data_IF_475858438521
#
_entry.id   IF_475858438521
#
_cell.length_a   1.000
_cell.length_b   1.000
_cell.length_c   1.000
_cell.angle_alpha   90.00
_cell.angle_beta   90.00
_cell.angle_gamma   90.00
#
_symmetry.space_group_name_H-M   'P 1'
#
loop_
_entity.id
_entity.type
_entity.pdbx_description
1 polymer ?
#
# COMPACT_ATOMS: atom_id res chain seq x y z
N UNK A 1 61.38 7.95 54.47
CA UNK A 1 60.37 6.83 53.08
C UNK A 1 59.58 7.58 52.78
N UNK A 2 59.33 8.43 51.42
CA UNK A 2 58.52 8.98 50.43
C UNK A 2 57.60 7.78 49.78
N UNK A 3 56.54 7.86 49.62
CA UNK A 3 55.66 7.68 48.78
C UNK A 3 55.95 7.69 47.41
N UNK A 4 56.07 7.59 46.42
CA UNK A 4 56.30 7.08 44.65
C UNK A 4 54.90 7.42 44.54
N UNK A 5 54.35 8.50 44.27
CA UNK A 5 52.73 9.02 42.94
C UNK A 5 53.30 8.85 41.73
N UNK A 6 52.46 7.76 41.15
CA UNK A 6 52.25 6.97 39.79
C UNK A 6 51.46 8.30 39.26
N UNK A 7 51.86 8.61 37.87
CA UNK A 7 51.29 9.64 37.44
C UNK A 7 50.67 8.96 36.44
N UNK A 8 49.39 8.80 36.67
CA UNK A 8 48.26 8.34 34.97
C UNK A 8 48.34 9.21 33.89
N UNK A 9 49.46 8.86 32.56
CA UNK A 9 48.91 9.19 31.45
C UNK A 9 47.71 9.57 31.30
N UNK A 10 46.80 11.16 30.78
CA UNK A 10 45.61 11.36 30.45
C UNK A 10 46.26 11.09 29.09
N UNK A 11 45.79 10.28 28.25
CA UNK A 11 45.71 10.10 26.81
C UNK A 11 44.57 10.69 26.11
N UNK A 12 44.68 11.69 26.06
CA UNK A 12 43.64 12.89 25.42
C UNK A 12 43.52 12.43 23.73
N UNK A 13 42.96 11.57 23.48
CA UNK A 13 42.48 11.23 22.26
C UNK A 13 41.26 12.47 21.86
N UNK A 14 41.38 13.40 21.17
CA UNK A 14 40.86 14.22 20.83
C UNK A 14 39.59 13.41 20.02
N UNK A 15 38.76 13.50 20.17
CA UNK A 15 37.16 12.62 18.86
C UNK A 15 38.01 14.30 18.08
N UNK A 16 37.84 13.89 16.91
CA UNK A 16 37.50 14.28 16.05
C UNK A 16 36.05 14.36 15.59
N UNK A 17 35.67 14.94 15.66
CA UNK A 17 33.75 14.85 15.66
C UNK A 17 33.81 15.28 14.31
N UNK A 18 33.87 14.40 13.15
CA UNK A 18 33.58 14.66 11.88
C UNK A 18 32.15 15.89 11.68
N UNK A 19 32.80 17.31 11.53
CA UNK A 19 31.95 18.22 11.64
C UNK A 19 30.91 18.00 10.20
N UNK A 20 29.75 16.74 10.57
CA UNK A 20 28.59 16.16 9.88
C UNK A 20 27.74 17.58 9.32
N UNK A 21 28.19 17.93 7.78
CA UNK A 21 27.28 19.10 7.36
C UNK A 21 25.70 18.63 7.69
N UNK A 22 25.24 19.86 8.44
CA UNK A 22 23.94 19.51 9.06
C UNK A 22 23.22 20.66 7.79
N UNK A 23 22.57 19.15 6.82
CA UNK A 23 22.15 19.43 5.91
C UNK A 23 20.81 20.19 6.08
N UNK A 24 20.45 21.42 6.14
CA UNK A 24 19.24 22.11 6.94
C UNK A 24 18.18 21.58 5.72
N UNK A 25 17.83 20.55 6.09
CA UNK A 25 16.35 20.35 4.99
C UNK A 25 15.40 21.09 5.15
N UNK A 26 15.43 21.98 6.60
CA UNK A 26 14.10 23.06 6.83
C UNK A 26 14.11 23.91 5.48
N UNK A 27 13.05 23.54 4.19
CA UNK A 27 12.17 24.06 3.47
C UNK A 27 11.93 25.51 4.40
N UNK A 28 12.86 26.69 4.02
CA UNK A 28 11.92 28.00 4.05
C UNK A 28 10.70 27.45 3.64
N UNK A 29 9.60 28.78 4.21
CA UNK A 29 8.24 28.16 3.57
C UNK A 29 7.85 28.77 2.55
N UNK A 30 8.27 28.01 1.39
CA UNK A 30 8.47 28.93 0.19
C UNK A 30 7.00 29.63 0.16
N UNK A 31 6.67 30.54 0.11
CA UNK A 31 5.79 31.22 -0.46
C UNK A 31 4.19 30.52 -0.84
N UNK A 32 3.29 30.07 -0.52
CA UNK A 32 2.08 29.42 -0.48
C UNK A 32 2.40 29.88 -2.09
N UNK A 33 2.59 28.78 -2.67
CA UNK A 33 3.04 28.65 -4.28
C UNK A 33 1.24 28.33 -4.59
N UNK A 34 0.47 29.41 -5.08
CA UNK A 34 -0.92 29.35 -5.69
C UNK A 34 -1.07 27.60 -6.43
N UNK A 35 -2.54 26.91 -6.03
CA UNK A 35 -2.64 25.96 -6.60
C UNK A 35 -2.39 25.76 -8.25
N UNK A 36 -1.11 24.93 -8.86
CA UNK A 36 -0.73 24.69 -9.31
C UNK A 36 -1.34 24.25 -10.59
N UNK A 37 -1.65 25.40 -11.40
CA UNK A 37 -2.75 25.14 -12.71
C UNK A 37 -2.44 23.88 -12.84
N UNK A 38 -3.43 23.09 -12.98
CA UNK A 38 -3.37 21.94 -13.48
C UNK A 38 -2.94 21.78 -14.95
N UNK A 39 -2.02 21.85 -15.47
CA UNK A 39 -1.55 21.74 -16.86
C UNK A 39 -2.22 20.24 -17.53
N UNK A 40 -3.04 20.49 -18.56
CA UNK A 40 -3.97 19.30 -19.13
C UNK A 40 -2.73 18.45 -19.60
N UNK A 41 -2.34 17.62 -18.76
CA UNK A 41 -1.19 16.47 -19.51
C UNK A 41 -2.27 15.06 -20.16
N UNK A 42 -1.22 14.94 -20.78
CA UNK A 42 -2.01 13.68 -21.90
C UNK A 42 -2.21 12.83 -20.96
N UNK A 43 -2.90 12.00 -21.13
CA UNK A 43 -3.22 11.10 -20.35
C UNK A 43 -2.50 9.59 -21.22
N UNK A 44 -1.82 8.74 -20.88
CA UNK A 44 -1.24 7.69 -22.26
C UNK A 44 -2.27 6.08 -22.01
N UNK A 45 -2.88 5.89 -20.44
CA UNK A 45 -3.65 4.82 -20.22
C UNK A 45 -3.83 5.36 -18.85
N UNK A 46 -5.33 4.47 -18.85
CA UNK A 46 -6.49 5.07 -17.75
C UNK A 46 -6.71 3.72 -17.23
N UNK A 47 -6.59 3.16 -15.68
CA UNK A 47 -7.09 1.57 -15.70
C UNK A 47 -7.91 2.29 -14.33
N UNK A 48 -9.35 1.65 -14.39
CA UNK A 48 -10.46 1.59 -13.28
C UNK A 48 -11.25 0.65 -12.68
N UNK A 49 -10.40 0.37 -11.33
CA UNK A 49 -10.87 -1.28 -10.55
C UNK A 49 -11.76 -0.09 -9.82
N UNK A 50 -13.31 -1.04 -9.97
CA UNK A 50 -14.68 -1.09 -9.43
C UNK A 50 -14.64 -2.48 -8.16
N UNK A 51 -14.57 -2.39 -7.45
CA UNK A 51 -15.05 -3.18 -6.32
C UNK A 51 -16.69 -3.15 -6.04
N UNK A 52 -17.45 -3.68 -6.74
CA UNK A 52 -18.96 -3.61 -6.48
C UNK A 52 -19.09 -4.38 -5.06
N UNK A 53 -18.68 -4.80 -4.03
CA UNK A 53 -19.38 -5.36 -2.57
C UNK A 53 -18.97 -4.61 -1.73
N UNK A 54 -17.85 -3.48 -2.10
CA UNK A 54 -17.06 -2.91 -1.04
C UNK A 54 -17.41 -1.54 -1.20
N UNK A 55 -18.06 -1.24 -2.60
CA UNK A 55 -18.14 0.91 -2.89
C UNK A 55 -17.08 1.12 -3.18
N UNK A 56 -16.14 0.86 -3.27
CA UNK A 56 -14.86 1.43 -3.66
C UNK A 56 -14.41 1.15 -4.96
N UNK A 57 -13.47 2.31 -5.63
CA UNK A 57 -13.54 2.89 -7.26
C UNK A 57 -11.95 3.25 -7.10
N UNK A 58 -10.94 2.77 -7.42
CA UNK A 58 -9.46 3.01 -7.75
C UNK A 58 -9.49 3.34 -9.33
N UNK A 59 -9.19 4.22 -9.65
CA UNK A 59 -8.70 5.27 -10.93
C UNK A 59 -7.57 5.30 -10.94
N UNK A 60 -6.53 4.53 -11.87
CA UNK A 60 -5.09 5.34 -11.84
C UNK A 60 -4.81 5.38 -13.70
N UNK A 61 -4.80 6.94 -13.98
CA UNK A 61 -4.09 7.55 -14.45
C UNK A 61 -2.48 7.85 -15.08
N UNK A 62 -2.09 6.99 -16.19
CA UNK A 62 -0.81 7.28 -16.41
C UNK A 62 -0.37 8.55 -17.38
N UNK A 63 0.20 9.45 -17.17
CA UNK A 63 0.38 10.50 -17.69
C UNK A 63 2.07 10.49 -18.79
N UNK A 64 2.19 11.36 -19.84
CA UNK A 64 2.99 11.31 -20.96
C UNK A 64 4.38 11.58 -20.40
N UNK A 65 4.49 12.48 -19.19
CA UNK A 65 5.70 13.41 -17.93
C UNK A 65 6.19 12.49 -16.99
N UNK A 66 5.47 11.31 -17.29
CA UNK A 66 5.98 9.71 -15.73
C UNK A 66 5.46 10.31 -14.62
N UNK A 67 4.14 11.03 -14.52
CA UNK A 67 3.41 10.95 -13.39
C UNK A 67 2.33 10.14 -13.22
N UNK A 68 1.47 9.69 -12.60
CA UNK A 68 0.61 9.20 -12.38
C UNK A 68 -0.06 9.88 -11.05
N UNK A 69 -1.67 9.81 -11.91
CA UNK A 69 -2.83 10.54 -10.76
C UNK A 69 -3.78 9.72 -10.47
N UNK A 70 -3.89 9.62 -9.22
CA UNK A 70 -4.32 8.24 -8.49
C UNK A 70 -6.25 8.84 -7.27
N UNK A 71 -6.87 8.06 -8.24
CA UNK A 71 -8.23 9.11 -7.22
C UNK A 71 -8.50 7.72 -6.85
N UNK A 72 -9.05 7.61 -5.57
CA UNK A 72 -9.55 6.80 -4.80
C UNK A 72 -10.86 6.97 -4.39
N UNK A 73 -12.13 6.63 -4.50
CA UNK A 73 -13.12 6.61 -3.90
C UNK A 73 -13.68 5.59 -3.15
N UNK A 74 -14.06 5.90 -1.83
CA UNK A 74 -14.20 4.87 -0.18
C UNK A 74 -15.62 5.38 0.07
N UNK A 75 -16.25 4.57 -0.06
CA UNK A 75 -17.96 5.23 1.08
C UNK A 75 -17.66 5.66 2.10
N UNK A 76 -17.15 5.46 2.83
CA UNK A 76 -16.46 6.15 4.37
C UNK A 76 -15.49 7.03 4.69
N UNK A 77 -15.10 7.54 3.10
CA UNK A 77 -14.06 8.40 3.26
C UNK A 77 -14.41 9.59 1.87
N UNK A 78 -13.60 10.67 1.97
CA UNK A 78 -13.72 12.03 1.25
C UNK A 78 -12.93 11.43 -0.28
N UNK A 79 -13.22 11.41 -1.59
CA UNK A 79 -12.50 10.97 -2.31
C UNK A 79 -10.75 11.56 -2.30
N UNK A 80 -10.00 10.67 -2.29
CA UNK A 80 -8.68 11.22 -2.18
C UNK A 80 -8.10 10.99 -3.85
N UNK A 81 -7.50 12.59 -4.34
CA UNK A 81 -6.86 12.60 -5.79
C UNK A 81 -5.46 12.98 -5.65
N UNK A 82 -5.14 12.47 -5.68
CA UNK A 82 -2.91 12.60 -5.38
C UNK A 82 -1.95 11.79 -6.95
N UNK A 83 -1.31 12.51 -7.09
CA UNK A 83 -0.45 12.59 -8.12
C UNK A 83 1.10 11.95 -7.70
N UNK A 84 1.56 11.05 -8.69
CA UNK A 84 3.26 10.37 -7.66
C UNK A 84 4.18 10.26 -9.30
N UNK A 85 5.06 10.95 -8.73
CA UNK A 85 6.46 10.97 -9.65
C UNK A 85 6.75 9.73 -9.79
N UNK A 86 6.51 8.84 -11.05
CA UNK A 86 6.99 7.20 -11.37
C UNK A 86 8.83 7.52 -10.80
N UNK A 87 9.37 8.26 -11.29
CA UNK A 87 11.07 8.08 -10.65
C UNK A 87 11.06 7.30 -9.78
N UNK A 88 10.46 8.07 -8.68
CA UNK A 88 10.49 7.13 -7.25
C UNK A 88 10.11 6.05 -6.67
N UNK A 89 9.10 5.61 -7.70
CA UNK A 89 8.48 3.86 -7.41
C UNK A 89 9.23 2.93 -8.02
N UNK A 90 9.52 1.75 -7.06
CA UNK A 90 9.95 0.91 -7.27
C UNK A 90 9.54 -0.04 -8.84
N UNK A 91 9.90 -0.76 -9.70
CA UNK A 91 9.21 -1.17 -10.39
C UNK A 91 8.46 -2.57 -10.46
N UNK A 92 9.19 -3.03 -9.04
CA UNK A 92 8.59 -4.62 -8.91
C UNK A 92 8.08 -4.16 -7.56
N UNK A 93 6.10 -4.77 -7.43
CA UNK A 93 5.24 -4.04 -7.09
C UNK A 93 5.07 -5.62 -5.90
N UNK A 94 4.76 -5.16 -5.16
CA UNK A 94 4.68 -5.84 -3.70
C UNK A 94 2.73 -6.08 -3.73
N UNK A 95 2.32 -7.65 -3.48
CA UNK A 95 1.24 -8.19 -3.49
C UNK A 95 1.09 -7.80 -1.72
N UNK A 96 0.20 -7.50 -1.62
CA UNK A 96 -0.19 -7.76 -0.18
C UNK A 96 -1.77 -8.36 -0.21
N UNK A 97 -1.74 -9.29 0.52
CA UNK A 97 -3.07 -9.77 0.78
C UNK A 97 -3.69 -9.90 2.42
N UNK A 98 -4.79 -9.77 2.37
CA UNK A 98 -5.53 -9.61 3.93
C UNK A 98 -6.64 -10.94 3.60
N UNK A 99 -6.44 -11.96 4.30
CA UNK A 99 -7.77 -12.88 4.15
C UNK A 99 -8.09 -12.99 5.32
N UNK A 100 -9.28 -12.88 5.31
CA UNK A 100 -9.95 -13.13 6.54
C UNK A 100 -10.09 -14.75 6.88
N UNK A 101 -9.25 -14.83 7.62
CA UNK A 101 -9.47 -16.44 7.66
C UNK A 101 -10.60 -17.22 9.07
N UNK A 102 -11.00 -16.10 9.43
CA UNK A 102 -12.16 -15.99 10.59
C UNK A 102 -13.94 -16.37 9.67
N UNK A 103 -13.73 -15.86 8.52
CA UNK A 103 -14.72 -15.93 8.11
C UNK A 103 -14.85 -16.93 7.32
N UNK A 104 -13.65 -17.81 6.58
CA UNK A 104 -13.55 -18.83 5.87
C UNK A 104 -13.47 -20.27 6.15
N UNK A 105 -12.89 -20.08 7.75
CA UNK A 105 -13.05 -20.99 8.58
C UNK A 105 -14.97 -21.58 9.11
N UNK A 106 -15.52 -20.33 9.49
CA UNK A 106 -16.84 -20.17 9.61
C UNK A 106 -17.98 -20.59 8.55
N UNK A 107 -17.48 -20.21 7.08
CA UNK A 107 -17.94 -20.50 5.95
C UNK A 107 -17.99 -22.14 5.82
N UNK A 108 -16.83 -22.81 6.15
CA UNK A 108 -16.40 -23.85 6.09
C UNK A 108 -16.96 -24.79 7.38
N UNK A 109 -16.67 -24.46 8.33
CA UNK A 109 -18.17 -25.27 9.17
C UNK A 109 -19.30 -25.66 8.94
N UNK A 110 -20.01 -24.26 8.52
CA UNK A 110 -21.72 -24.19 8.87
C UNK A 110 -21.67 -25.26 6.93
N UNK A 111 -21.10 -25.41 5.96
CA UNK A 111 -21.22 -25.97 4.99
C UNK A 111 -21.02 -27.46 5.52
N UNK A 112 -19.89 -27.79 6.15
CA UNK A 112 -20.22 -28.77 6.49
C UNK A 112 -21.32 -29.75 7.20
N UNK A 113 -21.31 -29.03 8.51
CA UNK A 113 -22.98 -28.85 9.12
C UNK A 113 -24.35 -28.93 8.17
N UNK A 114 -23.79 -28.06 7.10
CA UNK A 114 -25.40 -28.16 6.47
C UNK A 114 -25.22 -29.82 5.71
N UNK A 115 -23.95 -30.08 5.06
CA UNK A 115 -24.01 -31.10 4.23
C UNK A 115 -24.30 -32.16 5.11
N UNK A 116 -23.72 -33.06 6.40
CA UNK A 116 -24.37 -33.37 7.31
C UNK A 116 -25.57 -33.75 7.84
N UNK A 117 -26.61 -32.41 7.38
CA UNK A 117 -27.84 -32.59 8.06
C UNK A 117 -28.72 -32.84 6.74
N UNK A 118 -28.08 -32.89 5.72
CA UNK A 118 -28.73 -32.96 4.12
C UNK A 118 -28.58 -34.63 3.96
N UNK A 119 -27.43 -35.33 4.27
CA UNK A 119 -27.39 -36.66 4.35
C UNK A 119 -27.78 -37.92 4.90
N UNK A 120 -28.48 -36.69 6.39
CA UNK A 120 -29.00 -37.87 7.67
C UNK A 120 -30.70 -37.50 6.71
N UNK A 121 -31.23 -36.26 6.24
CA UNK A 121 -32.36 -36.22 5.71
C UNK A 121 -32.65 -37.45 4.37
N UNK A 122 -31.48 -37.24 3.16
CA UNK A 122 -31.65 -38.45 2.38
C UNK A 122 -31.57 -39.94 3.05
N UNK A 123 -31.00 -40.25 3.82
CA UNK A 123 -31.16 -41.77 4.26
C UNK A 123 -32.25 -41.61 4.96
N UNK A 124 -32.85 -40.96 5.74
CA UNK A 124 -34.75 -41.55 6.35
C UNK A 124 -35.71 -40.89 5.46
N UNK A 125 -35.24 -41.64 4.09
CA UNK A 125 -36.41 -41.78 3.28
C UNK A 125 -37.06 -40.74 2.82
N UNK A 126 -36.40 -39.24 2.62
CA UNK A 126 -36.96 -38.20 2.19
C UNK A 126 -38.04 -37.41 2.70
N UNK A 127 -38.09 -37.56 4.13
CA UNK A 127 -38.83 -36.58 4.67
C UNK A 127 -38.57 -35.02 4.42
N UNK A 128 -38.57 -34.12 3.65
CA UNK A 128 -38.13 -33.43 3.37
C UNK A 128 -38.89 -32.34 4.27
N UNK A 129 -40.10 -32.24 4.79
CA UNK A 129 -40.43 -31.35 5.99
C UNK A 129 -39.77 -31.88 7.37
N UNK A 130 -38.92 -33.06 7.69
CA UNK A 130 -38.40 -32.47 8.81
C UNK A 130 -37.74 -31.47 9.19
N UNK A 131 -37.68 -31.55 10.84
CA UNK A 131 -37.13 -30.26 11.24
C UNK A 131 -35.20 -30.16 10.92
N UNK A 132 -35.15 -31.63 10.65
CA UNK A 132 -33.46 -31.38 10.35
C UNK A 132 -33.37 -31.19 8.94
N UNK A 133 -34.22 -31.08 7.84
CA UNK A 133 -33.93 -30.46 6.52
C UNK A 133 -34.37 -29.20 6.19
N UNK A 134 -35.28 -28.49 7.63
CA UNK A 134 -35.58 -26.74 7.82
C UNK A 134 -33.74 -26.24 8.53
N UNK A 135 -33.57 -27.14 9.45
CA UNK A 135 -31.92 -26.64 10.03
C UNK A 135 -30.74 -26.76 8.87
N UNK A 136 -30.73 -27.81 8.39
CA UNK A 136 -30.04 -27.77 7.35
C UNK A 136 -29.87 -26.79 6.15
N UNK A 137 -31.09 -26.40 5.67
CA UNK A 137 -31.52 -25.50 4.61
C UNK A 137 -30.71 -23.91 5.32
N UNK A 138 -31.58 -23.46 6.81
CA UNK A 138 -31.06 -22.32 7.61
C UNK A 138 -29.54 -22.06 7.25
N UNK A 139 -28.58 -23.59 7.73
CA UNK A 139 -27.20 -23.86 8.11
C UNK A 139 -26.45 -23.03 6.96
N UNK A 140 -26.98 -23.88 5.78
CA UNK A 140 -27.07 -23.24 4.15
C UNK A 140 -26.66 -21.86 3.64
N UNK A 141 -27.76 -21.50 4.28
CA UNK A 141 -28.03 -19.83 3.73
C UNK A 141 -27.04 -19.07 4.83
N UNK A 142 -27.13 -19.73 6.18
CA UNK A 142 -25.79 -18.93 7.20
C UNK A 142 -24.38 -19.06 6.30
N UNK A 143 -24.25 -20.05 5.81
CA UNK A 143 -23.30 -20.73 4.76
C UNK A 143 -22.65 -19.30 3.78
N UNK A 144 -23.81 -19.12 3.08
CA UNK A 144 -23.72 -18.95 1.82
C UNK A 144 -23.27 -16.90 2.14
N UNK A 145 -24.19 -16.42 3.64
CA UNK A 145 -23.76 -15.25 4.32
C UNK A 145 -22.61 -15.14 5.24
N UNK A 146 -21.83 -15.97 5.36
CA UNK A 146 -20.18 -15.94 5.54
C UNK A 146 -19.44 -15.92 4.69
N UNK A 147 -19.80 -16.82 3.93
CA UNK A 147 -18.78 -16.64 2.15
C UNK A 147 -19.13 -15.12 1.63
N UNK A 148 -20.29 -15.21 1.71
CA UNK A 148 -20.05 -13.27 0.73
C UNK A 148 -19.32 -12.07 2.16
N UNK A 149 -19.81 -12.54 3.30
CA UNK A 149 -18.77 -11.71 4.34
C UNK A 149 -17.22 -11.87 3.92
N UNK A 150 -16.64 -13.03 3.83
CA UNK A 150 -15.22 -13.58 3.23
C UNK A 150 -15.01 -12.77 2.25
N UNK A 151 -15.51 -12.95 1.42
CA UNK A 151 -15.00 -12.49 0.09
C UNK A 151 -15.21 -10.84 0.01
N UNK A 152 -15.96 -10.28 0.88
CA UNK A 152 -16.22 -8.79 1.34
C UNK A 152 -14.98 -8.29 2.18
N UNK A 153 -14.16 -8.96 3.05
CA UNK A 153 -13.57 -8.81 3.91
C UNK A 153 -11.91 -8.98 3.42
N UNK A 154 -11.70 -10.13 2.25
CA UNK A 154 -10.35 -10.42 1.50
C UNK A 154 -10.02 -9.30 0.93
N UNK A 155 -9.08 -8.57 0.80
CA UNK A 155 -8.58 -7.75 0.14
C UNK A 155 -6.88 -8.09 -0.38
N UNK A 156 -6.92 -7.85 -1.56
CA UNK A 156 -5.70 -7.97 -2.59
C UNK A 156 -5.23 -6.53 -2.88
N UNK A 157 -4.28 -5.95 -2.66
CA UNK A 157 -3.63 -4.88 -2.95
C UNK A 157 -2.03 -4.96 -3.35
N UNK A 158 -2.34 -4.18 -4.61
CA UNK A 158 -0.92 -4.02 -5.22
C UNK A 158 -0.22 -3.26 -5.05
N UNK A 159 0.81 -3.20 -4.44
CA UNK A 159 1.32 -1.70 -3.72
C UNK A 159 2.66 -1.29 -4.49
N UNK A 160 2.72 -0.18 -4.61
CA UNK A 160 4.58 0.35 -5.27
C UNK A 160 5.07 1.31 -4.71
N UNK A 161 6.05 0.68 -4.02
CA UNK A 161 7.17 1.25 -2.85
C UNK A 161 7.99 2.05 -3.59
N UNK A 162 8.75 3.24 -2.78
CA UNK A 162 9.59 4.11 -2.99
C UNK A 162 11.15 3.38 -2.84
N UNK A 163 11.61 3.98 -3.91
CA UNK A 163 13.38 3.46 -4.18
C UNK A 163 13.49 3.26 -2.85
N UNK A 164 14.06 4.31 -2.31
CA UNK A 164 15.01 4.76 -1.05
C UNK A 164 14.04 4.41 0.50
N UNK A 165 13.19 5.90 0.16
CA UNK A 165 12.25 5.44 1.59
C UNK A 165 11.39 4.56 2.22
N UNK A 166 11.04 3.39 1.10
CA UNK A 166 10.26 2.47 1.21
C UNK A 166 9.04 2.51 1.60
N UNK A 167 8.26 4.16 1.47
CA UNK A 167 6.92 4.08 1.81
C UNK A 167 6.59 3.80 0.39
N UNK A 168 4.73 3.29 0.94
CA UNK A 168 3.80 2.92 -0.40
C UNK A 168 3.56 4.23 -1.43
N UNK A 169 3.76 4.56 -2.52
CA UNK A 169 3.48 5.73 -3.30
C UNK A 169 2.48 5.22 -3.75
N UNK A 170 1.74 4.27 -4.41
CA UNK A 170 0.87 4.00 -5.34
C UNK A 170 0.00 2.26 -4.49
N UNK A 171 -1.50 2.66 -4.15
CA UNK A 171 -1.72 1.26 -4.03
C UNK A 171 -2.95 1.27 -4.75
N UNK A 172 -2.92 -0.09 -5.67
CA UNK A 172 -4.35 -0.20 -6.19
C UNK A 172 -5.14 -1.39 -5.08
N UNK A 173 -5.96 -1.25 -4.29
CA UNK A 173 -7.00 -1.78 -3.64
C UNK A 173 -7.72 -2.24 -4.51
N UNK A 174 -8.18 -3.91 -4.59
CA UNK A 174 -9.13 -4.37 -5.28
C UNK A 174 -9.39 -6.11 -4.64
N UNK A 175 -10.60 -6.83 -5.12
CA UNK A 175 -11.04 -7.79 -4.41
C UNK A 175 -10.23 -9.29 -4.60
N UNK A 176 -10.42 -10.11 -4.73
CA UNK A 176 -10.02 -11.43 -4.70
C UNK A 176 -9.74 -11.68 -6.42
N UNK A 177 -8.39 -11.44 -7.23
CA UNK A 177 -8.13 -11.72 -8.66
C UNK A 177 -7.72 -10.09 -9.05
N UNK A 178 -7.94 -9.14 -8.48
CA UNK A 178 -7.89 -8.10 -8.88
C UNK A 178 -6.33 -7.76 -10.05
N UNK A 179 -5.56 -8.46 -9.48
CA UNK A 179 -4.13 -8.36 -9.84
C UNK A 179 -4.24 -8.83 -11.08
N UNK A 180 -4.97 -10.32 -11.47
CA UNK A 180 -5.08 -10.89 -12.52
C UNK A 180 -6.11 -10.01 -13.66
N UNK A 181 -7.00 -9.50 -12.99
CA UNK A 181 -7.50 -8.36 -14.26
C UNK A 181 -6.75 -7.30 -14.51
N UNK A 182 -5.77 -6.78 -13.76
CA UNK A 182 -5.03 -6.00 -14.14
C UNK A 182 -3.72 -5.52 -14.39
N UNK A 183 -3.52 -6.94 -14.78
CA UNK A 183 -2.48 -7.23 -15.67
C UNK A 183 -1.22 -6.49 -16.45
N UNK A 184 -2.54 -6.38 -17.40
CA UNK A 184 -2.15 -5.61 -18.78
C UNK A 184 -1.41 -3.89 -18.43
N UNK A 185 -2.87 -3.46 -17.46
CA UNK A 185 -2.34 -2.42 -17.22
C UNK A 185 -1.20 -1.98 -16.28
N UNK A 186 -0.88 -2.99 -15.63
CA UNK A 186 0.55 -3.23 -14.35
C UNK A 186 2.03 -3.71 -15.93
N UNK A 187 1.70 -4.15 -16.79
CA UNK A 187 3.11 -4.33 -17.70
C UNK A 187 3.30 -2.83 -17.68
N UNK A 188 2.16 -2.13 -18.41
CA UNK A 188 2.40 -0.43 -19.32
C UNK A 188 3.11 0.05 -17.92
N UNK A 189 1.99 0.18 -16.94
CA UNK A 189 2.72 0.89 -15.63
C UNK A 189 4.39 0.44 -15.57
N UNK A 190 4.46 -0.51 -14.87
CA UNK A 190 6.10 -0.64 -14.96
C UNK A 190 6.52 -0.20 -16.29
N UNK A 191 6.44 0.08 -17.20
CA UNK A 191 7.49 -0.15 -18.13
C UNK A 191 7.39 1.53 -18.16
N UNK A 192 6.53 2.08 -17.81
CA UNK A 192 6.45 3.54 -17.36
C UNK A 192 7.60 3.90 -16.27
N UNK A 193 7.57 3.09 -15.36
CA UNK A 193 8.37 3.51 -13.86
C UNK A 193 9.62 3.25 -14.61
N UNK A 194 9.74 2.28 -15.63
CA UNK A 194 11.48 2.28 -16.01
C UNK A 194 12.48 3.22 -17.01
N UNK A 195 10.59 3.87 -18.00
CA UNK A 195 11.33 4.51 -18.63
C UNK A 195 11.22 6.10 -18.12
N UNK A 196 10.53 6.14 -16.75
CA UNK A 196 11.12 7.48 -16.15
C UNK A 196 12.26 7.48 -15.32
N UNK A 197 12.86 6.14 -14.73
CA UNK A 197 13.75 5.69 -14.18
C UNK A 197 15.62 6.20 -15.25
N UNK A 198 15.07 5.58 -16.40
CA UNK A 198 16.07 5.76 -17.87
C UNK A 198 16.23 7.46 -18.15
N UNK A 199 15.15 7.88 -18.01
CA UNK A 199 14.97 9.73 -18.60
C UNK A 199 16.00 10.45 -17.39
N UNK A 200 16.15 9.89 -16.22
CA UNK A 200 17.15 10.98 -15.32
C UNK A 200 17.89 10.12 -14.40
N UNK A 201 19.11 10.06 -14.19
CA UNK A 201 19.70 9.38 -13.25
C UNK A 201 19.38 9.52 -11.89
N UNK A 202 19.24 8.25 -11.69
CA UNK A 202 18.65 8.09 -9.39
C UNK A 202 19.72 8.31 -8.67
N UNK A 203 20.82 8.23 -9.34
CA UNK A 203 21.93 8.42 -8.08
C UNK A 203 22.43 9.67 -7.93
N UNK A 204 22.53 10.29 -6.70
CA UNK A 204 23.11 11.13 -6.29
C UNK A 204 22.18 12.08 -5.40
N UNK A 205 22.62 13.28 -4.80
CA UNK A 205 22.51 13.31 -3.42
C UNK A 205 20.89 14.49 -4.05
N UNK A 206 20.70 14.94 -5.34
CA UNK A 206 19.92 15.71 -5.46
C UNK A 206 18.66 14.80 -5.98
N UNK A 207 18.46 13.53 -6.23
CA UNK A 207 17.37 12.75 -6.00
C UNK A 207 16.85 12.21 -4.99
N UNK A 208 17.96 11.92 -3.46
CA UNK A 208 17.52 11.84 -2.59
C UNK A 208 16.78 12.95 -1.88
N UNK A 209 17.22 14.18 -2.28
CA UNK A 209 16.67 15.35 -1.64
C UNK A 209 14.62 15.07 -2.54
N UNK A 210 14.94 15.31 -3.63
CA UNK A 210 13.67 15.18 -4.55
C UNK A 210 12.55 14.01 -3.80
N UNK A 211 13.26 13.13 -3.67
CA UNK A 211 12.22 12.01 -3.26
C UNK A 211 11.79 12.17 -1.90
N UNK A 212 12.62 12.64 -0.82
CA UNK A 212 12.10 13.94 0.18
C UNK A 212 10.78 14.24 0.36
N UNK A 213 11.36 15.09 -1.30
CA UNK A 213 10.53 16.28 -1.14
C UNK A 213 8.82 15.78 -1.18
N UNK A 214 8.49 14.80 -2.03
CA UNK A 214 8.04 14.11 -2.61
C UNK A 214 7.06 13.05 -1.59
N UNK A 215 7.60 12.50 -0.93
CA UNK A 215 7.39 12.26 0.48
C UNK A 215 6.64 13.05 1.50
N UNK A 216 7.20 14.37 1.79
CA UNK A 216 6.83 15.13 2.16
C UNK A 216 5.48 15.71 1.67
N UNK A 217 5.65 16.19 0.44
CA UNK A 217 4.16 16.47 -0.37
C UNK A 217 3.09 15.16 0.10
N UNK A 218 3.29 13.90 -0.23
CA UNK A 218 2.67 13.04 -0.48
C UNK A 218 1.65 12.48 1.11
N UNK A 219 2.76 13.17 2.20
CA UNK A 219 2.47 13.39 4.39
C UNK A 219 1.24 14.60 3.75
N UNK A 220 1.42 15.16 3.78
CA UNK A 220 0.73 16.67 3.68
C UNK A 220 -0.61 16.72 2.66
N UNK A 221 -1.03 15.71 1.91
CA UNK A 221 -2.41 15.08 1.05
C UNK A 221 -2.97 13.86 1.95
N UNK A 222 -2.08 13.86 2.81
CA UNK A 222 -2.41 12.59 4.16
C UNK A 222 -2.49 11.26 3.30
N UNK A 223 -1.88 11.11 2.23
CA UNK A 223 -0.90 9.81 1.28
C UNK A 223 -0.40 8.81 2.61
N UNK A 224 0.31 9.45 2.76
CA UNK A 224 1.32 8.83 4.01
C UNK A 224 0.93 9.78 5.05
N UNK A 225 1.40 8.61 6.14
CA UNK A 225 1.12 9.15 8.19
C UNK A 225 2.19 9.38 8.16
N UNK A 226 1.90 10.24 8.82
CA UNK A 226 3.35 10.24 9.85
C UNK A 226 4.36 9.75 10.15
N UNK A 227 4.25 8.06 10.60
CA UNK A 227 4.74 7.42 10.83
C UNK A 227 5.69 6.87 9.80
N UNK A 228 5.05 6.53 8.42
CA UNK A 228 5.17 6.34 7.24
C UNK A 228 6.60 7.07 6.72
N UNK A 229 6.02 8.32 6.78
CA UNK A 229 7.24 9.52 6.48
C UNK A 229 8.08 9.73 7.19
N UNK A 230 8.14 9.50 8.51
CA UNK A 230 9.64 9.18 9.23
C UNK A 230 10.37 8.03 9.53
N UNK A 231 9.72 7.27 9.16
CA UNK A 231 10.71 5.95 8.54
C UNK A 231 11.19 6.22 7.19
N UNK A 232 10.38 6.51 6.19
CA UNK A 232 11.00 6.86 4.95
C UNK A 232 12.36 7.95 5.32
N UNK A 233 12.19 8.43 5.84
CA UNK A 233 12.97 9.73 6.41
C UNK A 233 14.18 9.31 6.79
N UNK A 234 14.32 8.26 7.44
CA UNK A 234 15.03 7.74 8.52
C UNK A 234 15.77 6.64 7.20
N UNK A 235 15.44 5.92 6.38
CA UNK A 235 15.86 4.99 5.41
C UNK A 235 16.71 5.70 4.41
N UNK A 236 15.84 6.91 3.69
CA UNK A 236 16.69 8.30 2.67
C UNK A 236 17.70 8.40 3.49
N UNK A 237 18.49 8.59 4.72
CA UNK A 237 19.52 9.50 5.27
C UNK A 237 20.38 7.98 5.71
N UNK A 238 20.09 7.52 6.05
CA UNK A 238 20.55 6.02 5.78
C UNK A 238 21.23 5.24 4.48
N UNK A 239 20.48 6.04 3.28
CA UNK A 239 21.27 5.34 2.21
C UNK A 239 22.33 6.46 1.64
N UNK A 240 22.48 7.62 2.44
CA UNK A 240 23.19 8.78 2.20
C UNK A 240 24.54 8.26 2.42
#
# INVERSE_FOLDING_TARGET
>A
MPARSEQMPTDSRAIVIARGEHIHIEAEPDTVAAPAVLRRRKVLSNYALKSRLRGCETEVSIHEDHFVAVRTVRPDAQPCKYEVDLRFANPKPVIVRSVSWFWLALAACLLLLAASGLIVTWTDAGRWSSPIFLTALGTLLAAGGATAMFLRRTVESLEFISTHGGATLLSVVGGIGSARAGKRFFIVLIKSINAAKTARPQNGPQFLRDEMREHHRLRELGVLSEQQYQQSKARILASH
#
